data_IF_011384054110
#
_entry.id   IF_011384054110
#
_cell.length_a   1.000
_cell.length_b   1.000
_cell.length_c   1.000
_cell.angle_alpha   90.00
_cell.angle_beta   90.00
_cell.angle_gamma   90.00
#
_symmetry.space_group_name_H-M   'P 1'
#
loop_
_entity.id
_entity.type
_entity.pdbx_description
1 polymer ?
#
# COMPACT_ATOMS: atom_id res chain seq x y z
N UNK A 1 -18.29 13.71 4.29
CA UNK A 1 -18.04 13.17 2.72
C UNK A 1 -17.30 12.23 2.67
N UNK A 2 -15.37 12.76 1.91
CA UNK A 2 -14.37 11.96 1.88
C UNK A 2 -14.11 11.20 2.69
N UNK A 3 -14.36 10.94 4.34
CA UNK A 3 -14.13 9.96 5.41
C UNK A 3 -15.41 8.52 4.60
N UNK A 4 -16.34 8.78 4.28
CA UNK A 4 -17.43 8.03 3.90
C UNK A 4 -17.00 7.30 2.12
N UNK A 5 -15.72 7.62 1.52
CA UNK A 5 -15.67 7.13 0.13
C UNK A 5 -16.11 7.89 -1.01
N UNK A 6 -16.74 8.70 -0.89
CA UNK A 6 -17.35 10.36 -1.78
C UNK A 6 -16.21 11.36 -1.58
N UNK A 7 -15.21 11.02 -2.31
CA UNK A 7 -14.25 12.26 -2.23
C UNK A 7 -14.60 13.33 -3.17
N UNK A 8 -14.75 12.88 -4.19
CA UNK A 8 -15.87 13.75 -5.71
C UNK A 8 -17.13 14.61 -4.76
N UNK A 9 -17.58 14.14 -4.18
CA UNK A 9 -18.98 14.66 -3.74
C UNK A 9 -18.29 15.88 -2.82
N UNK A 10 -17.41 15.60 -2.19
CA UNK A 10 -16.69 16.41 -1.18
C UNK A 10 -15.59 17.57 -1.70
N UNK A 11 -15.09 17.49 -3.23
CA UNK A 11 -14.24 18.08 -4.23
C UNK A 11 -15.97 19.24 -4.18
N UNK A 12 -16.42 18.27 -4.54
CA UNK A 12 -17.28 19.07 -5.79
C UNK A 12 -18.15 20.37 -4.52
N UNK A 13 -18.29 19.99 -3.25
CA UNK A 13 -18.64 20.79 -2.06
C UNK A 13 -17.86 22.32 -1.72
N UNK A 14 -16.26 21.70 -1.82
CA UNK A 14 -15.28 23.07 -1.66
C UNK A 14 -15.71 23.70 -3.00
N UNK A 15 -15.57 23.04 -4.12
CA UNK A 15 -15.46 24.01 -5.44
C UNK A 15 -17.36 24.77 -5.26
N UNK A 16 -18.01 24.82 -5.01
CA UNK A 16 -19.38 25.17 -4.78
C UNK A 16 -18.66 26.69 -3.61
N UNK A 17 -17.80 26.49 -2.87
CA UNK A 17 -17.50 27.36 -1.91
C UNK A 17 -16.32 28.18 -2.68
N UNK A 18 -15.92 27.67 -3.71
CA UNK A 18 -14.88 28.54 -4.55
C UNK A 18 -12.88 28.13 -4.07
N UNK A 19 -13.48 26.67 -3.54
CA UNK A 19 -12.05 26.56 -2.57
C UNK A 19 -11.01 25.90 -3.81
N UNK A 20 -12.01 25.26 -5.16
CA UNK A 20 -11.14 24.60 -6.08
C UNK A 20 -10.50 25.69 -6.99
N UNK A 21 -8.92 25.80 -7.25
CA UNK A 21 -8.29 26.67 -8.04
C UNK A 21 -7.79 25.66 -9.25
N UNK A 22 -8.23 25.75 -10.45
CA UNK A 22 -7.50 25.13 -11.58
C UNK A 22 -6.80 25.50 -12.71
N UNK A 23 -5.71 25.07 -12.50
CA UNK A 23 -4.36 26.07 -12.94
C UNK A 23 -4.08 24.77 -14.11
N UNK A 24 -4.37 24.77 -15.28
CA UNK A 24 -3.88 24.09 -16.31
C UNK A 24 -2.44 24.09 -16.61
N UNK A 25 -2.00 23.05 -17.42
CA UNK A 25 -0.68 23.02 -18.03
C UNK A 25 -0.52 23.88 -19.40
N UNK A 26 -0.04 24.53 -19.25
CA UNK A 26 0.17 25.66 -20.00
C UNK A 26 1.31 24.93 -21.99
N UNK A 27 0.43 24.81 -22.72
CA UNK A 27 0.56 24.05 -23.83
C UNK A 27 0.93 22.48 -23.42
N UNK A 28 0.18 22.07 -22.57
CA UNK A 28 0.15 20.86 -22.08
C UNK A 28 1.09 19.90 -21.86
N UNK A 29 2.25 21.55 -21.18
CA UNK A 29 3.63 20.88 -20.56
C UNK A 29 3.22 21.24 -18.90
N UNK A 30 3.85 19.97 -18.62
CA UNK A 30 3.30 18.95 -17.15
C UNK A 30 4.08 19.46 -16.31
N UNK A 31 5.38 20.26 -16.34
CA UNK A 31 5.93 20.89 -15.60
C UNK A 31 5.95 21.95 -15.85
N UNK A 32 6.10 23.08 -16.76
CA UNK A 32 5.60 24.74 -16.72
C UNK A 32 3.84 24.62 -15.70
N UNK A 33 3.19 23.70 -16.08
CA UNK A 33 1.85 23.24 -14.92
C UNK A 33 2.26 23.50 -12.98
N UNK A 34 2.89 22.45 -13.29
CA UNK A 34 3.46 22.51 -11.74
C UNK A 34 4.10 23.21 -11.64
N UNK A 35 5.22 24.06 -11.82
CA UNK A 35 5.53 25.64 -11.59
C UNK A 35 4.65 26.51 -11.40
N UNK A 36 3.57 26.57 -12.14
CA UNK A 36 2.00 27.89 -12.11
C UNK A 36 1.42 27.34 -10.69
N UNK A 37 1.07 25.92 -10.91
CA UNK A 37 0.35 25.95 -9.34
C UNK A 37 1.42 26.02 -7.99
N UNK A 38 2.57 26.00 -7.92
CA UNK A 38 3.08 25.64 -6.69
C UNK A 38 3.27 27.21 -6.60
N UNK A 39 3.69 28.12 -7.82
CA UNK A 39 3.23 29.65 -7.66
C UNK A 39 2.26 29.87 -6.95
N UNK A 40 1.01 29.79 -7.77
CA UNK A 40 -0.54 30.28 -6.99
C UNK A 40 -0.60 30.00 -5.46
N UNK A 41 -0.19 28.51 -5.40
CA UNK A 41 0.09 28.23 -3.86
C UNK A 41 0.86 29.06 -2.80
N UNK A 42 2.23 29.10 -3.29
CA UNK A 42 3.06 30.12 -2.58
C UNK A 42 2.57 31.64 -2.43
N UNK A 43 2.05 32.20 -3.60
CA UNK A 43 1.10 33.76 -3.16
C UNK A 43 -0.07 33.93 -2.50
N UNK A 44 -0.74 32.75 -2.31
CA UNK A 44 -1.52 32.39 -1.45
C UNK A 44 -0.99 32.05 -0.12
N UNK A 45 -0.16 31.83 0.25
CA UNK A 45 0.40 30.87 1.30
C UNK A 45 1.18 32.26 1.95
N UNK A 46 1.70 33.16 0.68
CA UNK A 46 2.59 34.26 1.35
C UNK A 46 1.23 35.20 2.04
N UNK A 47 0.41 35.97 1.15
CA UNK A 47 -0.63 36.59 2.01
C UNK A 47 -1.40 36.39 2.84
N UNK A 48 -1.07 35.11 3.50
CA UNK A 48 -1.47 35.04 4.86
C UNK A 48 -1.17 35.88 5.88
N UNK A 49 -0.89 35.56 7.07
CA UNK A 49 -0.73 36.78 8.07
C UNK A 49 0.08 35.98 8.62
N UNK A 50 1.03 36.07 9.53
CA UNK A 50 2.67 35.35 10.11
C UNK A 50 1.66 34.23 10.89
N UNK A 51 0.60 34.75 11.35
CA UNK A 51 -0.03 33.58 12.66
C UNK A 51 -1.03 32.52 11.77
N UNK A 52 -1.79 33.13 10.75
CA UNK A 52 -1.93 32.27 9.67
C UNK A 52 -1.55 31.28 8.98
N UNK A 53 -0.04 31.60 8.35
CA UNK A 53 1.07 30.87 8.03
C UNK A 53 1.44 29.92 9.50
N UNK A 54 1.30 29.86 10.31
CA UNK A 54 1.81 29.41 11.20
C UNK A 54 0.52 27.58 11.67
N UNK A 55 -0.46 27.90 11.42
CA UNK A 55 -1.52 27.32 11.71
C UNK A 55 -2.34 27.04 10.15
N UNK A 56 -1.16 27.15 8.95
CA UNK A 56 -1.62 26.47 7.48
C UNK A 56 -0.71 25.38 7.26
N UNK A 57 -1.19 24.33 6.79
CA UNK A 57 -0.37 23.26 6.28
C UNK A 57 -0.17 23.47 4.14
N UNK A 58 0.80 23.18 4.09
CA UNK A 58 0.52 22.72 2.28
C UNK A 58 0.80 21.29 1.69
N UNK A 59 0.33 20.39 0.81
CA UNK A 59 0.08 19.49 1.42
C UNK A 59 0.53 19.00 -0.45
N UNK A 60 1.48 17.57 -0.37
CA UNK A 60 1.99 18.13 -2.09
C UNK A 60 1.51 16.37 -1.94
N UNK A 61 1.65 15.53 -3.27
CA UNK A 61 1.24 14.25 -3.78
C UNK A 61 2.61 13.62 -3.73
N UNK A 62 3.61 13.93 -4.55
CA UNK A 62 5.23 13.60 -4.33
C UNK A 62 6.11 14.67 -3.58
N UNK A 63 7.44 13.76 -3.49
CA UNK A 63 8.55 14.81 -3.03
C UNK A 63 9.03 15.40 -3.92
N UNK A 64 9.04 15.34 -5.15
CA UNK A 64 9.29 16.56 -6.04
C UNK A 64 8.05 17.10 -6.15
N UNK A 65 6.98 17.16 -5.72
CA UNK A 65 5.78 18.29 -5.63
C UNK A 65 6.79 19.29 -4.47
N UNK A 66 6.99 18.41 -3.39
CA UNK A 66 6.99 18.90 -2.25
C UNK A 66 8.47 19.67 -2.31
N UNK A 67 9.59 19.44 -2.96
CA UNK A 67 10.68 20.07 -3.37
C UNK A 67 10.22 21.35 -4.47
N UNK A 68 9.52 21.48 -5.30
CA UNK A 68 9.04 22.85 -6.13
C UNK A 68 8.31 23.98 -5.53
N UNK A 69 7.07 23.27 -4.55
CA UNK A 69 6.29 23.99 -3.67
C UNK A 69 7.14 24.70 -2.94
N UNK A 70 7.95 24.07 -1.71
CA UNK A 70 8.88 24.40 -1.09
C UNK A 70 9.72 25.92 -1.55
N UNK A 71 10.35 25.56 -2.96
CA UNK A 71 11.24 26.73 -3.43
C UNK A 71 9.97 27.81 -3.71
N UNK A 72 8.88 28.03 -4.36
CA UNK A 72 8.13 28.54 -5.02
C UNK A 72 7.94 29.62 -3.36
N UNK A 73 7.14 28.72 -2.40
CA UNK A 73 7.25 29.64 -1.08
C UNK A 73 7.95 30.02 -0.62
N UNK A 74 9.56 29.70 -0.12
CA UNK A 74 10.33 31.05 -0.23
C UNK A 74 10.71 31.35 -0.92
N UNK A 75 10.92 31.15 -1.99
CA UNK A 75 11.09 32.63 -3.02
C UNK A 75 9.82 33.67 -2.90
N UNK A 76 8.70 33.42 -2.62
CA UNK A 76 7.46 34.39 -2.51
C UNK A 76 7.33 35.11 -1.01
N UNK A 77 8.16 34.29 -0.47
CA UNK A 77 8.37 35.27 1.01
C UNK A 77 9.30 35.87 1.23
N UNK A 78 10.06 35.70 0.24
CA UNK A 78 11.61 36.58 0.27
C UNK A 78 11.56 37.43 -0.67
N UNK A 79 10.48 37.47 -1.90
CA UNK A 79 10.34 38.95 -2.31
C UNK A 79 9.08 39.58 -1.64
N UNK A 80 8.23 39.18 -1.02
CA UNK A 80 6.91 39.99 0.10
C UNK A 80 8.11 40.84 1.16
N UNK A 81 10.03 40.13 1.61
CA UNK A 81 10.37 40.54 2.47
C UNK A 81 9.74 39.80 3.97
N UNK A 82 9.11 39.18 4.17
CA UNK A 82 8.40 38.25 4.57
C UNK A 82 9.65 37.53 5.34
N UNK A 83 10.44 36.82 4.46
CA UNK A 83 11.41 35.84 4.92
C UNK A 83 13.10 37.27 4.86
N UNK A 84 13.10 37.40 5.37
CA UNK A 84 14.25 38.49 5.97
C UNK A 84 15.37 38.32 6.51
N UNK A 85 16.83 38.55 6.48
CA UNK A 85 17.82 38.05 7.51
C UNK A 85 19.28 37.77 7.32
N UNK A 86 20.01 37.16 7.87
CA UNK A 86 21.15 36.10 7.81
C UNK A 86 21.12 34.82 6.93
N UNK A 87 21.58 34.36 6.34
CA UNK A 87 21.36 33.29 5.43
C UNK A 87 22.68 32.65 5.42
N UNK A 88 22.81 31.29 5.10
CA UNK A 88 24.15 30.24 5.15
C UNK A 88 23.68 29.48 4.10
N UNK A 89 24.81 29.05 3.08
CA UNK A 89 24.42 27.74 2.10
C UNK A 89 25.22 26.69 3.04
N UNK A 90 24.60 25.67 3.10
CA UNK A 90 25.23 24.78 3.88
C UNK A 90 24.39 23.29 3.06
N UNK A 91 25.48 22.18 3.23
CA UNK A 91 25.52 20.27 1.98
C UNK A 91 24.14 20.11 3.11
N UNK A 92 23.17 19.75 2.46
CA UNK A 92 22.34 18.81 3.14
C UNK A 92 22.30 17.66 2.45
N UNK A 93 21.52 16.20 3.02
CA UNK A 93 21.71 15.04 2.26
C UNK A 93 20.18 14.64 2.43
N UNK A 94 19.72 14.17 1.20
CA UNK A 94 18.51 13.94 0.33
C UNK A 94 18.57 12.45 0.00
N UNK A 95 17.92 11.43 0.15
CA UNK A 95 17.95 10.68 0.30
C UNK A 95 17.37 9.87 -1.18
N UNK A 96 18.49 9.02 -2.38
CA UNK A 96 17.97 8.22 -3.21
C UNK A 96 16.62 7.13 -3.39
N UNK A 97 16.56 6.66 -1.93
CA UNK A 97 15.48 5.90 -2.17
C UNK A 97 15.37 4.78 -2.74
N UNK A 98 16.83 4.18 -2.86
CA UNK A 98 17.28 3.17 -3.71
C UNK A 98 16.80 1.78 -2.83
N UNK A 99 16.07 1.35 -3.88
CA UNK A 99 15.75 -0.07 -3.60
C UNK A 99 16.99 -0.72 -2.97
N UNK A 100 16.32 -2.41 -2.66
CA UNK A 100 17.53 -3.14 -2.05
C UNK A 100 18.37 -3.81 -3.32
N UNK A 101 17.66 -3.96 -4.43
CA UNK A 101 18.21 -4.27 -5.41
C UNK A 101 19.32 -3.47 -6.28
N UNK A 102 18.64 -1.81 -6.52
CA UNK A 102 19.62 -0.91 -6.65
C UNK A 102 20.78 -0.74 -5.82
N UNK A 103 20.30 -0.75 -4.23
CA UNK A 103 21.62 -0.82 -3.45
C UNK A 103 23.08 -1.94 -3.99
N UNK A 104 22.48 -2.98 -4.60
CA UNK A 104 23.55 -4.11 -4.57
C UNK A 104 24.46 -3.12 -5.81
N UNK A 105 23.59 -2.71 -7.40
CA UNK A 105 24.37 -2.44 -8.37
C UNK A 105 25.17 -1.16 -8.18
N UNK A 106 26.26 -0.95 -8.75
CA UNK A 106 27.34 -0.05 -8.70
C UNK A 106 26.98 1.02 -9.11
N UNK A 107 26.11 0.82 -10.64
CA UNK A 107 25.78 1.99 -11.05
C UNK A 107 24.79 3.25 -10.31
N UNK A 108 24.13 2.94 -9.25
CA UNK A 108 23.44 3.33 -8.40
C UNK A 108 23.80 4.57 -7.97
N UNK A 109 25.39 4.15 -7.75
CA UNK A 109 26.17 5.44 -6.33
C UNK A 109 26.62 6.17 -7.81
N UNK A 110 26.71 7.54 -7.68
CA UNK A 110 26.71 8.82 -8.86
C UNK A 110 28.48 9.21 -7.94
N UNK A 111 29.16 10.04 -9.00
CA UNK A 111 29.95 10.77 -7.85
C UNK A 111 29.73 12.07 -7.28
N UNK A 112 29.85 12.25 -5.73
CA UNK A 112 29.59 13.27 -4.88
C UNK A 112 28.39 12.48 -4.21
N UNK A 113 27.71 11.29 -4.20
CA UNK A 113 26.82 10.75 -3.31
C UNK A 113 27.76 10.84 -2.13
N UNK A 114 26.67 10.33 -1.15
CA UNK A 114 27.36 10.08 -0.13
C UNK A 114 26.20 8.89 0.67
N UNK A 115 27.27 8.03 1.17
CA UNK A 115 26.62 6.78 1.55
C UNK A 115 26.89 6.49 2.85
N UNK A 116 26.00 6.23 3.41
CA UNK A 116 25.85 5.91 5.01
C UNK A 116 25.80 4.70 5.43
N UNK A 117 26.83 3.96 6.23
CA UNK A 117 26.78 2.65 7.12
C UNK A 117 26.18 2.54 8.06
N UNK A 118 24.93 1.33 8.32
CA UNK A 118 24.39 1.57 9.37
C UNK A 118 24.84 0.53 9.89
N UNK A 119 25.68 -0.17 9.78
CA UNK A 119 26.51 -1.33 10.56
C UNK A 119 28.15 -1.28 9.87
N UNK A 120 28.96 -2.13 11.39
CA UNK A 120 30.30 -1.98 11.16
C UNK A 120 30.89 -2.57 9.69
N UNK A 121 31.65 -2.38 9.03
CA UNK A 121 32.37 -3.36 8.03
C UNK A 121 33.83 -3.53 8.81
N UNK A 122 34.23 -4.19 9.35
CA UNK A 122 35.70 -4.63 10.13
C UNK A 122 36.56 -4.83 8.58
N UNK A 123 36.43 -5.25 7.96
CA UNK A 123 37.30 -5.77 6.82
C UNK A 123 37.82 -4.46 5.93
N UNK A 124 36.37 -3.28 5.73
CA UNK A 124 36.93 -2.08 5.06
C UNK A 124 37.23 -0.97 6.44
N UNK A 125 37.05 -1.29 7.57
CA UNK A 125 37.76 -0.31 8.67
C UNK A 125 36.50 0.65 8.58
N UNK A 126 35.10 -0.02 8.22
CA UNK A 126 34.27 1.36 8.32
C UNK A 126 33.07 1.04 9.54
N UNK A 127 33.24 1.99 10.16
CA UNK A 127 32.37 2.14 11.74
C UNK A 127 31.04 2.18 11.43
N UNK A 128 30.49 1.59 12.20
CA UNK A 128 28.70 2.09 12.24
C UNK A 128 28.22 3.12 12.50
N UNK A 129 27.47 3.96 11.31
CA UNK A 129 26.98 5.17 10.92
C UNK A 129 27.95 6.42 10.54
N UNK A 130 29.36 5.65 9.74
CA UNK A 130 30.31 6.39 9.21
C UNK A 130 29.40 6.76 7.76
N UNK A 131 29.27 7.89 7.56
CA UNK A 131 29.36 8.68 6.33
C UNK A 131 30.28 9.02 5.66
N UNK A 132 30.55 7.91 4.30
CA UNK A 132 31.60 8.31 3.66
C UNK A 132 31.58 8.67 1.80
N UNK A 133 31.64 9.68 1.05
CA UNK A 133 31.32 10.32 -0.57
C UNK A 133 31.70 9.19 -1.36
N UNK A 134 31.62 9.15 -2.36
CA UNK A 134 31.32 8.30 -3.18
C UNK A 134 32.37 9.60 -4.61
N UNK A 135 34.01 9.19 -4.42
CA UNK A 135 34.88 9.96 -5.36
C UNK A 135 34.75 9.18 -6.62
N UNK A 136 34.35 8.05 -7.17
CA UNK A 136 34.52 7.50 -8.39
C UNK A 136 33.72 6.15 -8.44
N UNK A 137 33.41 5.52 -9.52
CA UNK A 137 33.06 3.90 -9.35
C UNK A 137 33.71 3.40 -10.77
N UNK A 138 34.78 2.31 -10.71
CA UNK A 138 35.49 1.56 -11.32
C UNK A 138 34.72 -0.20 -11.36
N UNK A 139 34.32 -0.14 -12.45
CA UNK A 139 33.43 -1.70 -12.24
C UNK A 139 32.42 -2.14 -11.34
N UNK A 140 32.79 -3.05 -10.53
CA UNK A 140 32.41 -3.59 -9.59
C UNK A 140 32.41 -2.91 -8.24
N UNK A 141 33.31 -1.78 -8.37
CA UNK A 141 33.93 -1.03 -7.23
C UNK A 141 33.75 0.25 -7.08
N UNK A 142 32.77 0.89 -5.77
CA UNK A 142 32.82 1.75 -5.74
C UNK A 142 33.94 2.06 -5.12
N UNK A 143 34.53 3.44 -5.07
CA UNK A 143 35.46 4.04 -4.53
C UNK A 143 35.33 5.08 -3.50
N UNK A 144 34.90 5.07 -2.24
CA UNK A 144 34.32 5.78 -0.96
C UNK A 144 35.67 6.63 -0.61
N UNK A 145 35.51 7.98 0.11
CA UNK A 145 36.04 8.95 0.61
C UNK A 145 35.69 9.15 1.80
N UNK A 146 36.69 9.09 2.52
CA UNK A 146 36.78 9.66 3.85
C UNK A 146 36.86 11.51 3.91
N UNK A 147 36.14 11.93 4.86
CA UNK A 147 36.93 13.95 5.03
C UNK A 147 38.73 13.64 5.56
N UNK A 148 39.18 12.75 5.95
CA UNK A 148 40.54 12.74 5.87
C UNK A 148 41.24 12.36 4.44
N UNK A 149 40.27 12.72 3.29
CA UNK A 149 41.03 12.21 1.66
C UNK A 149 41.22 10.35 1.95
N UNK A 150 41.64 9.58 2.86
CA UNK A 150 41.40 8.23 2.31
C UNK A 150 40.22 7.79 1.43
N UNK A 151 40.70 6.68 0.82
CA UNK A 151 40.11 6.11 -0.26
C UNK A 151 39.78 5.01 -0.28
N UNK A 152 38.68 4.52 -0.07
CA UNK A 152 38.03 3.07 -0.22
C UNK A 152 37.52 2.60 -1.23
N UNK A 153 38.05 1.52 -0.94
CA UNK A 153 37.37 0.44 -2.71
C UNK A 153 35.61 -0.13 -2.09
N UNK A 154 34.69 -0.57 -1.96
CA UNK A 154 33.42 -0.87 -1.44
C UNK A 154 32.95 -1.68 -2.57
N UNK A 155 32.70 -2.90 -2.91
CA UNK A 155 31.82 -3.74 -3.67
C UNK A 155 30.52 -3.92 -3.12
N UNK A 156 29.29 -2.90 -3.57
CA UNK A 156 28.33 -2.68 -3.18
C UNK A 156 27.30 -4.77 -2.91
N UNK A 157 27.70 -4.98 -4.15
CA UNK A 157 26.73 -6.79 -4.71
C UNK A 157 27.99 -7.51 -3.22
N UNK A 158 28.91 -7.63 -3.43
CA UNK A 158 29.48 -8.58 -2.51
C UNK A 158 29.62 -8.42 -1.11
N UNK A 159 29.55 -6.93 -0.83
CA UNK A 159 29.51 -6.70 0.33
C UNK A 159 28.76 -5.74 1.23
N UNK A 160 27.28 -6.75 0.99
CA UNK A 160 26.12 -6.31 2.30
C UNK A 160 25.81 -4.93 2.14
N UNK A 161 25.58 -4.58 0.81
CA UNK A 161 24.61 -3.18 0.79
C UNK A 161 22.96 -3.26 0.85
N UNK A 162 22.26 -4.35 1.11
CA UNK A 162 20.93 -4.58 1.14
C UNK A 162 20.18 -4.58 2.49
N UNK A 163 19.47 -4.90 2.71
CA UNK A 163 18.04 -4.02 3.64
C UNK A 163 18.88 -3.46 5.04
N UNK A 164 18.90 -2.52 5.08
CA UNK A 164 18.87 -1.27 6.41
C UNK A 164 20.23 -1.42 7.16
N UNK A 165 21.67 -2.19 5.75
CA UNK A 165 22.98 -2.46 5.72
C UNK A 165 23.74 -0.94 5.42
N UNK A 166 23.36 -0.11 4.19
CA UNK A 166 23.59 1.12 3.92
C UNK A 166 22.18 1.69 3.48
N UNK A 167 22.14 3.58 3.56
CA UNK A 167 21.42 4.43 2.94
C UNK A 167 22.70 5.40 2.56
N UNK A 168 21.64 5.60 1.10
CA UNK A 168 22.46 6.90 0.23
C UNK A 168 22.04 7.68 -0.28
N UNK A 169 22.57 8.67 0.04
CA UNK A 169 22.33 10.28 -0.28
C UNK A 169 22.61 11.01 -1.51
N UNK A 170 21.84 11.79 -1.79
CA UNK A 170 22.33 13.33 -2.67
C UNK A 170 22.97 14.27 -1.95
N UNK A 171 24.14 14.86 -1.98
CA UNK A 171 24.46 16.38 -1.35
C UNK A 171 24.31 16.95 -2.46
N UNK A 172 22.98 18.24 -1.96
CA UNK A 172 22.70 19.42 -2.02
C UNK A 172 23.26 20.30 -1.43
N UNK A 173 23.55 21.47 -2.06
CA UNK A 173 24.09 22.88 -1.31
C UNK A 173 22.66 23.60 -0.99
N UNK A 174 22.34 24.01 0.14
CA UNK A 174 20.68 24.80 0.33
C UNK A 174 21.02 25.97 0.89
N UNK A 175 20.39 26.69 1.10
CA UNK A 175 20.21 27.89 1.22
C UNK A 175 19.38 27.77 2.86
N UNK A 176 20.04 28.23 4.01
CA UNK A 176 19.06 28.73 5.06
C UNK A 176 18.67 29.84 5.66
N UNK A 177 18.20 30.45 5.61
CA UNK A 177 17.96 31.92 6.12
C UNK A 177 16.64 32.31 7.48
N UNK A 178 17.11 32.94 8.51
CA UNK A 178 16.34 32.88 9.83
C UNK A 178 15.31 33.16 9.00
N UNK A 179 14.11 32.59 9.77
CA UNK A 179 12.75 32.47 9.82
C UNK A 179 12.15 31.35 8.77
N UNK A 180 12.92 30.51 8.07
CA UNK A 180 13.08 29.28 7.29
C UNK A 180 12.07 28.08 8.26
N UNK A 181 10.86 27.54 7.47
CA UNK A 181 10.72 26.54 8.24
C UNK A 181 11.32 25.32 7.34
N UNK A 182 11.72 24.07 8.63
CA UNK A 182 12.62 23.01 8.01
C UNK A 182 11.84 21.86 8.47
N UNK A 183 12.27 20.59 7.84
CA UNK A 183 11.68 19.55 8.09
C UNK A 183 12.60 18.87 8.34
N UNK A 184 13.24 17.79 9.69
CA UNK A 184 14.01 16.72 9.58
C UNK A 184 13.72 15.86 8.42
N UNK A 185 14.35 14.91 7.62
CA UNK A 185 14.53 13.81 7.09
C UNK A 185 14.86 12.62 7.17
N UNK A 186 15.88 13.08 8.58
CA UNK A 186 16.24 11.32 8.94
C UNK A 186 16.43 11.55 10.42
N UNK A 187 16.51 10.80 11.29
CA UNK A 187 17.06 10.54 12.90
C UNK A 187 18.38 11.56 13.39
N UNK A 188 18.19 12.54 13.72
CA UNK A 188 19.48 13.00 14.00
C UNK A 188 20.10 13.19 15.69
N UNK A 189 20.30 11.35 15.77
CA UNK A 189 20.60 11.51 17.17
C UNK A 189 21.45 12.41 17.59
N UNK A 190 21.91 13.02 17.35
CA UNK A 190 23.14 13.65 18.43
C UNK A 190 22.71 15.19 18.88
N UNK A 191 21.47 15.12 18.14
CA UNK A 191 20.15 16.24 18.47
C UNK A 191 19.26 15.53 19.03
N UNK A 192 19.59 14.51 19.35
CA UNK A 192 17.98 14.16 19.68
C UNK A 192 16.33 14.39 18.79
N UNK A 193 16.55 14.91 17.74
CA UNK A 193 15.56 15.14 16.90
C UNK A 193 14.99 13.85 16.29
N UNK A 194 14.21 13.45 16.07
CA UNK A 194 13.19 12.46 15.11
C UNK A 194 13.21 12.63 13.46
N UNK A 195 13.10 12.30 12.60
CA UNK A 195 12.47 11.94 11.52
C UNK A 195 11.05 13.10 11.79
N UNK A 196 11.21 13.52 10.41
CA UNK A 196 9.81 14.48 10.34
C UNK A 196 9.65 15.35 11.17
N UNK A 197 10.27 15.70 11.98
CA UNK A 197 10.15 16.55 12.78
C UNK A 197 10.89 18.26 12.41
N UNK A 198 9.31 18.74 12.40
CA UNK A 198 9.44 20.75 11.29
C UNK A 198 9.61 21.75 12.67
N UNK A 199 10.15 22.70 12.22
CA UNK A 199 10.54 23.84 13.32
C UNK A 199 11.34 24.88 12.16
N UNK A 200 11.23 25.94 12.93
CA UNK A 200 11.91 27.01 12.34
C UNK A 200 13.11 27.65 12.48
N UNK A 201 14.08 27.90 11.59
CA UNK A 201 15.30 28.49 11.52
C UNK A 201 15.36 29.71 12.65
N UNK A 202 15.88 29.99 13.71
CA UNK A 202 15.62 31.64 14.55
C UNK A 202 17.58 31.98 14.29
N UNK A 203 18.38 31.31 13.89
CA UNK A 203 19.70 31.80 14.27
C UNK A 203 20.76 31.15 12.93
N UNK A 204 21.20 31.73 12.74
CA UNK A 204 22.26 31.62 11.32
C UNK A 204 23.68 31.53 11.33
N UNK A 205 24.56 31.23 11.75
CA UNK A 205 26.12 31.21 12.34
C UNK A 205 26.71 30.98 11.84
N UNK A 206 27.52 30.69 10.62
CA UNK A 206 28.24 30.04 9.04
C UNK A 206 27.81 28.83 9.19
N UNK A 207 28.22 28.05 9.45
CA UNK A 207 27.87 26.07 9.37
C UNK A 207 26.71 25.78 10.48
N UNK A 208 26.65 26.64 11.32
CA UNK A 208 25.61 26.07 12.43
C UNK A 208 24.21 27.40 12.73
N UNK A 209 23.52 26.08 12.38
CA UNK A 209 21.66 26.47 12.71
C UNK A 209 21.31 26.58 13.73
N UNK A 210 20.57 27.57 14.25
CA UNK A 210 19.63 26.91 15.38
C UNK A 210 18.08 26.67 15.28
N UNK A 211 17.31 25.63 15.51
CA UNK A 211 16.08 25.16 14.80
C UNK A 211 15.03 25.16 16.03
N UNK A 212 13.93 25.89 16.45
CA UNK A 212 12.81 25.92 17.03
C UNK A 212 11.82 25.20 16.80
N UNK A 213 11.85 24.07 17.40
CA UNK A 213 11.04 22.62 17.26
C UNK A 213 9.77 22.71 18.25
N UNK A 214 8.88 22.01 18.59
CA UNK A 214 7.94 22.28 19.56
C UNK A 214 8.86 21.42 21.05
N UNK A 215 9.32 21.00 20.95
CA UNK A 215 10.40 20.59 22.21
C UNK A 215 11.42 21.28 22.59
N UNK A 216 11.50 22.63 21.88
CA UNK A 216 12.53 23.64 22.61
C UNK A 216 13.58 23.78 21.20
N UNK A 217 14.40 24.23 21.10
CA UNK A 217 15.58 24.92 20.43
C UNK A 217 16.68 24.34 20.46
N UNK A 218 17.26 23.61 18.96
CA UNK A 218 18.19 22.75 19.10
C UNK A 218 19.30 23.19 18.12
N UNK A 219 20.78 23.22 18.59
CA UNK A 219 21.50 23.35 17.21
C UNK A 219 22.17 22.22 16.35
N UNK A 220 22.34 22.56 15.33
CA UNK A 220 22.84 22.16 14.14
C UNK A 220 23.74 22.34 13.79
N UNK A 221 25.31 21.58 14.25
CA UNK A 221 25.95 22.24 13.30
C UNK A 221 26.91 21.19 11.80
N UNK A 222 26.25 22.16 10.48
CA UNK A 222 26.13 21.34 9.27
C UNK A 222 27.56 20.91 8.83
N UNK A 223 28.60 21.35 9.74
CA UNK A 223 29.81 20.73 9.16
C UNK A 223 30.05 19.14 9.49
N UNK A 224 29.24 18.59 10.69
CA UNK A 224 29.22 17.21 10.46
C UNK A 224 28.32 16.54 9.28
N UNK A 225 28.37 15.79 8.78
CA UNK A 225 27.43 14.52 8.01
C UNK A 225 26.45 14.38 8.23
N UNK A 226 26.43 13.89 10.01
CA UNK A 226 25.02 13.39 10.43
C UNK A 226 23.72 14.30 10.56
N UNK A 227 24.03 15.74 10.93
CA UNK A 227 23.67 16.76 11.23
C UNK A 227 22.80 17.46 9.60
N UNK A 228 22.84 16.47 8.79
CA UNK A 228 23.01 17.58 7.37
C UNK A 228 21.26 16.43 6.80
N UNK A 229 20.61 16.18 7.54
CA UNK A 229 19.49 15.78 7.24
C UNK A 229 18.31 16.70 7.63
N UNK A 230 18.17 18.02 6.32
CA UNK A 230 17.20 18.71 6.92
C UNK A 230 16.96 19.39 5.16
N UNK A 231 15.75 19.70 5.57
CA UNK A 231 14.99 20.13 3.80
C UNK A 231 13.82 21.13 4.38
N UNK A 232 13.39 22.01 3.46
CA UNK A 232 12.55 23.29 3.78
C UNK A 232 11.40 22.16 4.33
N UNK A 233 10.55 23.20 5.14
CA UNK A 233 9.79 22.18 5.43
C UNK A 233 8.23 22.88 5.52
N UNK A 234 8.30 23.97 4.23
CA UNK A 234 6.65 24.27 3.53
C UNK A 234 5.96 23.66 3.34
N UNK A 235 6.28 22.66 2.69
CA UNK A 235 4.83 21.19 2.27
C UNK A 235 5.53 20.30 2.28
N UNK A 236 4.42 19.59 2.71
CA UNK A 236 4.49 17.87 3.05
C UNK A 236 3.66 17.10 2.53
N UNK A 237 4.29 15.89 2.46
CA UNK A 237 3.39 14.59 1.43
C UNK A 237 2.14 14.23 2.97
N UNK A 238 1.24 14.22 2.17
CA UNK A 238 -0.59 13.45 2.46
C UNK A 238 -0.39 12.11 3.57
N UNK A 239 0.74 11.57 3.33
CA UNK A 239 1.22 10.22 4.27
C UNK A 239 1.85 11.31 5.07
N UNK A 240 2.56 12.06 5.41
CA UNK A 240 3.25 12.94 6.28
C UNK A 240 2.59 13.92 7.16
N UNK A 241 1.17 14.23 6.30
CA UNK A 241 0.47 14.81 7.31
C UNK A 241 -0.28 13.92 8.12
N UNK A 242 -0.58 12.82 8.20
CA UNK A 242 -1.52 12.39 8.88
C UNK A 242 -1.51 12.14 10.26
N UNK A 243 -2.49 12.65 11.01
CA UNK A 243 -2.19 13.26 12.43
C UNK A 243 -2.45 14.44 12.14
N UNK A 244 -1.39 15.09 11.85
CA UNK A 244 -1.75 16.36 11.84
C UNK A 244 -2.95 17.13 11.57
N UNK A 245 -3.15 18.01 12.02
CA UNK A 245 -4.66 19.12 11.99
C UNK A 245 -4.41 20.49 12.03
N UNK A 246 -4.23 21.01 11.26
CA UNK A 246 -3.96 22.96 11.08
C UNK A 246 -5.34 23.23 10.54
N UNK A 247 -5.49 24.69 10.99
CA UNK A 247 -7.13 24.86 10.46
C UNK A 247 -7.34 25.44 8.94
N UNK A 248 -6.30 25.40 8.15
CA UNK A 248 -6.21 25.17 7.01
C UNK A 248 -5.51 24.69 6.03
N UNK A 249 -5.54 24.30 5.15
CA UNK A 249 -5.17 23.18 3.77
C UNK A 249 -5.02 24.10 2.58
N UNK A 250 -3.73 24.17 2.09
CA UNK A 250 -3.27 24.38 0.74
C UNK A 250 -2.77 23.01 0.14
N UNK A 251 -3.95 22.42 -0.58
CA UNK A 251 -3.25 20.79 -1.43
C UNK A 251 -3.04 21.29 -2.96
N UNK A 252 -2.10 20.72 -2.84
CA UNK A 252 -1.78 20.28 -4.70
C UNK A 252 -2.17 18.85 -4.76
N UNK A 253 -3.14 19.12 -6.21
CA UNK A 253 -3.85 17.90 -6.70
C UNK A 253 -3.32 17.11 -8.17
N UNK A 254 -2.89 16.76 -8.58
CA UNK A 254 -2.71 16.17 -9.76
C UNK A 254 -3.55 15.40 -10.25
N UNK A 255 -4.68 15.50 -11.40
CA UNK A 255 -5.71 14.88 -12.01
C UNK A 255 -5.32 13.27 -12.61
N UNK A 256 -3.62 13.73 -13.09
CA UNK A 256 -3.03 12.97 -13.75
C UNK A 256 -1.87 11.61 -13.37
N UNK A 257 -1.94 11.94 -12.25
CA UNK A 257 -1.19 11.17 -11.00
C UNK A 257 -1.79 10.10 -10.43
N UNK A 258 -2.79 9.40 -10.76
CA UNK A 258 -3.74 8.38 -10.11
C UNK A 258 -2.96 7.56 -9.35
N UNK A 259 -2.13 7.28 -8.89
CA UNK A 259 -1.03 7.17 -8.21
C UNK A 259 -0.65 7.59 -6.46
N UNK A 260 -0.66 8.85 -6.75
CA UNK A 260 -0.96 9.87 -5.79
C UNK A 260 -2.18 10.30 -5.18
N UNK A 261 -2.77 10.93 -6.39
CA UNK A 261 -4.23 11.50 -6.62
C UNK A 261 -5.62 10.52 -6.40
N UNK A 262 -5.37 9.64 -5.16
CA UNK A 262 -6.38 8.80 -4.79
C UNK A 262 -7.58 9.37 -4.00
N UNK A 263 -8.59 8.89 -3.55
CA UNK A 263 -9.22 8.71 -2.28
C UNK A 263 -8.80 8.52 -1.06
N UNK A 264 -7.93 8.54 -1.00
CA UNK A 264 -7.57 7.64 0.91
C UNK A 264 -5.91 9.19 0.72
N UNK A 265 -5.19 9.35 -0.33
CA UNK A 265 -4.75 10.47 -0.05
C UNK A 265 -5.39 11.99 0.28
N UNK A 266 -6.27 12.32 -1.04
CA UNK A 266 -7.18 13.25 -1.20
C UNK A 266 -8.02 13.18 0.16
N UNK A 267 -8.56 12.66 0.69
CA UNK A 267 -9.53 12.44 2.37
C UNK A 267 -8.62 12.96 3.14
N UNK A 268 -7.21 12.42 3.47
CA UNK A 268 -5.92 13.02 4.22
C UNK A 268 -6.41 14.27 3.93
N UNK A 269 -5.95 14.59 2.73
CA UNK A 269 -5.47 16.24 2.77
C UNK A 269 -6.77 17.28 2.88
N UNK A 270 -7.85 16.74 2.32
CA UNK A 270 -9.27 17.77 2.98
C UNK A 270 -9.39 17.47 4.62
N UNK A 271 -9.84 16.42 5.30
CA UNK A 271 -9.47 16.02 6.47
C UNK A 271 -8.63 17.06 7.02
N UNK A 272 -7.65 17.16 6.95
CA UNK A 272 -6.57 17.93 8.01
C UNK A 272 -6.73 19.29 8.37
N UNK A 273 -7.47 20.07 7.36
CA UNK A 273 -7.95 21.40 7.63
C UNK A 273 -9.20 21.35 8.31
N UNK A 274 -9.36 22.16 9.78
CA UNK A 274 -10.42 22.17 10.67
C UNK A 274 -11.50 23.26 10.01
N UNK A 275 -10.74 24.35 8.86
CA UNK A 275 -11.66 25.67 9.04
C UNK A 275 -11.78 25.91 7.61
N UNK A 276 -10.29 25.40 6.84
CA UNK A 276 -11.03 25.85 4.94
C UNK A 276 -9.58 24.84 4.37
N UNK A 277 -10.03 24.84 3.09
CA UNK A 277 -9.40 23.67 2.25
C UNK A 277 -9.10 24.65 1.13
N UNK A 278 -8.00 24.78 0.13
CA UNK A 278 -8.32 25.19 -0.92
C UNK A 278 -7.10 24.30 -1.82
N UNK A 279 -7.71 23.10 -2.85
CA UNK A 279 -7.23 22.49 -4.02
C UNK A 279 -6.66 22.97 -5.55
N UNK A 280 -5.40 22.89 -5.44
CA UNK A 280 -4.99 23.16 -7.01
C UNK A 280 -4.83 22.24 -7.84
N UNK A 281 -5.33 22.15 -9.26
CA UNK A 281 -5.44 21.17 -9.78
C UNK A 281 -5.13 21.71 -11.33
N UNK A 282 -4.74 20.89 -12.01
CA UNK A 282 -4.95 20.71 -13.99
C UNK A 282 -6.11 20.79 -14.51
N UNK A 283 -7.05 20.46 -13.87
CA UNK A 283 -8.63 19.87 -14.17
C UNK A 283 -9.21 19.59 -13.27
N UNK A 284 -10.55 20.46 -13.16
CA UNK A 284 -11.43 19.77 -12.09
C UNK A 284 -12.46 18.87 -12.13
N UNK A 285 -12.40 18.84 -13.72
CA UNK A 285 -13.33 17.50 -14.28
C UNK A 285 -12.69 15.87 -13.95
N UNK A 286 -11.12 16.33 -14.37
CA UNK A 286 -9.93 15.32 -14.51
C UNK A 286 -9.77 14.81 -12.99
N UNK A 287 -10.01 15.47 -12.29
CA UNK A 287 -9.41 15.22 -10.43
C UNK A 287 -11.06 14.85 -10.03
N UNK A 288 -12.20 14.97 -10.43
CA UNK A 288 -13.15 14.26 -10.25
C UNK A 288 -13.22 13.18 -10.82
N UNK A 289 -12.69 13.03 -12.25
CA UNK A 289 -13.07 11.58 -12.64
C UNK A 289 -12.07 10.27 -12.02
N UNK A 290 -10.71 10.97 -11.62
CA UNK A 290 -9.82 10.22 -10.75
C UNK A 290 -10.54 9.74 -9.64
N UNK A 291 -11.02 10.64 -8.69
CA UNK A 291 -11.31 10.35 -7.35
C UNK A 291 -12.63 9.47 -7.14
N UNK A 292 -13.40 9.61 -8.41
CA UNK A 292 -14.81 8.68 -8.69
C UNK A 292 -14.15 7.08 -8.93
N UNK A 293 -12.93 7.25 -9.93
CA UNK A 293 -12.56 5.88 -10.34
C UNK A 293 -11.73 4.99 -9.16
N UNK A 294 -10.83 5.71 -8.19
CA UNK A 294 -9.58 5.02 -7.59
C UNK A 294 -9.85 4.86 -6.12
N UNK A 295 -10.83 4.25 -5.46
CA UNK A 295 -10.41 3.92 -4.27
C UNK A 295 -9.15 4.21 -3.04
N UNK A 296 -7.87 4.20 -4.10
CA UNK A 296 -6.34 4.04 -2.73
C UNK A 296 -6.27 2.61 -2.04
N UNK A 297 -7.19 1.60 -2.64
CA UNK A 297 -7.16 0.42 -2.23
C UNK A 297 -6.10 -0.12 -3.48
N UNK A 298 -4.85 -0.70 -2.48
CA UNK A 298 -3.52 -0.93 -2.96
C UNK A 298 -3.84 -2.91 -3.81
N UNK A 299 -4.66 -2.97 -4.74
CA UNK A 299 -4.95 -4.26 -4.88
C UNK A 299 -3.85 -5.26 -5.15
N UNK A 300 -3.66 -6.24 -4.22
CA UNK A 300 -2.75 -7.26 -3.73
C UNK A 300 -2.42 -8.02 -5.17
N UNK A 301 -1.17 -8.89 -5.23
CA UNK A 301 -0.66 -9.17 -6.29
C UNK A 301 -1.76 -10.54 -6.75
N UNK A 302 -2.00 -10.71 -5.44
CA UNK A 302 -3.23 -11.89 -5.62
C UNK A 302 -4.25 -11.31 -6.01
N UNK A 303 -5.09 -10.49 -6.03
CA UNK A 303 -6.15 -9.55 -6.70
C UNK A 303 -6.62 -9.77 -8.14
N UNK A 304 -5.11 -9.31 -8.02
CA UNK A 304 -4.37 -9.29 -10.34
C UNK A 304 -5.10 -10.94 -10.61
N UNK A 305 -4.00 -11.71 -9.73
CA UNK A 305 -4.67 -13.07 -10.43
C UNK A 305 -5.55 -13.50 -9.89
N UNK A 306 -7.00 -13.31 -9.10
CA UNK A 306 -7.66 -13.82 -8.83
C UNK A 306 -9.13 -12.90 -9.78
N UNK A 307 -8.60 -11.94 -9.99
CA UNK A 307 -8.85 -11.11 -11.16
C UNK A 307 -9.22 -11.91 -11.91
N UNK A 308 -7.99 -12.32 -12.69
CA UNK A 308 -7.52 -12.74 -13.26
C UNK A 308 -8.08 -14.29 -14.12
N UNK A 309 -8.35 -14.72 -12.85
CA UNK A 309 -9.03 -16.26 -12.97
C UNK A 309 -10.34 -15.91 -13.13
N UNK A 310 -10.78 -15.16 -12.56
CA UNK A 310 -12.26 -14.47 -12.68
C UNK A 310 -13.01 -14.14 -13.86
N UNK A 311 -11.87 -13.53 -14.86
CA UNK A 311 -12.08 -13.26 -15.91
C UNK A 311 -11.82 -14.29 -17.06
N UNK A 312 -10.74 -15.57 -16.90
CA UNK A 312 -10.43 -16.47 -17.71
C UNK A 312 -11.27 -17.58 -17.10
N UNK A 313 -11.95 -17.75 -16.11
CA UNK A 313 -13.09 -18.42 -15.90
C UNK A 313 -14.77 -18.63 -16.36
N UNK A 314 -15.34 -16.98 -17.07
CA UNK A 314 -15.82 -16.33 -17.82
C UNK A 314 -16.12 -17.03 -18.97
N UNK A 315 -14.75 -17.68 -19.31
CA UNK A 315 -14.66 -17.99 -20.78
C UNK A 315 -14.18 -19.72 -21.06
N UNK A 316 -15.20 -20.50 -19.97
CA UNK A 316 -14.73 -21.85 -19.93
C UNK A 316 -16.11 -22.17 -19.40
N UNK A 317 -17.18 -22.53 -20.23
CA UNK A 317 -18.67 -23.69 -19.85
C UNK A 317 -17.59 -25.11 -19.98
N UNK A 318 -17.69 -25.53 -18.24
CA UNK A 318 -17.33 -27.11 -18.32
C UNK A 318 -18.18 -27.74 -18.93
N UNK A 319 -18.07 -28.33 -19.81
CA UNK A 319 -18.89 -29.68 -20.64
C UNK A 319 -18.57 -30.69 -19.97
N UNK A 320 -19.07 -31.40 -19.23
CA UNK A 320 -18.92 -32.35 -18.68
C UNK A 320 -19.19 -33.58 -19.36
N UNK A 321 -17.92 -33.90 -20.55
CA UNK A 321 -18.33 -35.33 -21.63
C UNK A 321 -18.75 -36.32 -21.35
N UNK A 322 -19.24 -36.74 -21.70
CA UNK A 322 -20.33 -38.38 -21.45
C UNK A 322 -19.27 -39.59 -20.74
N UNK A 323 -18.17 -39.16 -21.32
CA UNK A 323 -16.87 -40.46 -21.64
C UNK A 323 -16.54 -40.62 -20.45
N UNK A 324 -16.51 -39.62 -19.17
CA UNK A 324 -16.63 -39.40 -17.52
C UNK A 324 -16.91 -40.40 -16.69
N UNK A 325 -18.34 -40.60 -17.44
CA UNK A 325 -19.56 -40.69 -16.75
C UNK A 325 -19.25 -42.54 -16.71
N UNK A 326 -19.27 -43.14 -17.82
CA UNK A 326 -19.04 -44.78 -18.35
C UNK A 326 -18.40 -45.26 -17.72
N UNK A 327 -16.88 -44.59 -17.27
CA UNK A 327 -15.41 -45.09 -16.84
C UNK A 327 -16.00 -45.14 -15.15
N UNK A 328 -17.00 -44.65 -14.29
CA UNK A 328 -17.13 -44.81 -13.48
C UNK A 328 -18.04 -45.58 -13.16
N UNK A 329 -19.56 -45.74 -14.18
CA UNK A 329 -20.14 -47.33 -14.09
C UNK A 329 -19.70 -48.51 -14.51
N UNK A 330 -18.51 -48.86 -15.41
CA UNK A 330 -18.26 -50.12 -15.80
C UNK A 330 -17.21 -50.14 -14.57
N UNK A 331 -16.77 -49.42 -13.44
CA UNK A 331 -15.87 -49.59 -12.38
C UNK A 331 -16.47 -50.19 -11.59
N UNK A 332 -17.91 -49.44 -10.88
CA UNK A 332 -18.95 -49.61 -9.98
C UNK A 332 -19.84 -51.27 -10.59
N UNK A 333 -20.14 -51.61 -11.92
CA UNK A 333 -20.26 -52.60 -12.13
C UNK A 333 -19.75 -54.23 -12.09
N UNK A 334 -18.26 -53.65 -12.17
CA UNK A 334 -17.31 -54.90 -11.91
C UNK A 334 -17.11 -55.25 -10.42
N UNK A 335 -17.51 -53.96 -9.49
CA UNK A 335 -17.13 -54.37 -8.17
C UNK A 335 -18.73 -55.15 -7.69
N UNK A 336 -20.07 -54.99 -8.38
CA UNK A 336 -21.10 -55.61 -8.26
C UNK A 336 -20.91 -57.00 -8.22
N UNK A 337 -20.26 -57.05 -9.35
CA UNK A 337 -20.31 -59.17 -9.89
C UNK A 337 -19.08 -60.05 -8.50
N UNK A 338 -18.00 -58.77 -7.94
CA UNK A 338 -17.77 -59.57 -7.14
C UNK A 338 -17.88 -59.79 -5.87
N UNK A 339 -19.16 -59.40 -5.70
CA UNK A 339 -19.98 -59.16 -3.76
C UNK A 339 -21.02 -59.77 -4.01
N UNK A 340 -21.30 -61.33 -4.63
CA UNK A 340 -22.15 -62.58 -4.27
C UNK A 340 -22.01 -63.41 -2.72
N UNK A 341 -22.68 -62.55 -2.19
CA UNK A 341 -22.53 -63.81 -0.87
C UNK A 341 -22.20 -63.28 0.73
N UNK A 342 -22.63 -61.64 0.72
CA UNK A 342 -22.54 -61.66 2.53
C UNK A 342 -23.90 -60.26 2.07
N UNK A 343 -24.36 -60.03 3.74
CA UNK A 343 -25.12 -58.66 4.02
C UNK A 343 -24.41 -57.28 3.61
N UNK A 344 -24.09 -57.11 2.73
CA UNK A 344 -23.30 -56.06 2.39
C UNK A 344 -24.27 -55.40 0.75
N UNK A 345 -24.88 -55.79 -0.01
CA UNK A 345 -25.61 -55.55 -0.76
C UNK A 345 -27.11 -54.64 -0.23
N UNK A 346 -27.43 -54.54 0.42
CA UNK A 346 -28.21 -53.22 1.08
C UNK A 346 -27.36 -52.26 1.35
N UNK A 347 -25.72 -52.22 2.21
CA UNK A 347 -25.08 -51.05 2.06
C UNK A 347 -24.51 -50.33 0.66
N UNK A 348 -24.30 -51.15 -0.41
CA UNK A 348 -24.04 -50.81 -1.59
C UNK A 348 -25.14 -50.53 -2.50
N UNK A 349 -26.46 -50.86 -2.36
CA UNK A 349 -27.37 -50.22 -2.76
C UNK A 349 -27.59 -48.62 -2.12
N UNK A 350 -27.68 -48.79 -0.71
CA UNK A 350 -28.00 -47.30 0.17
C UNK A 350 -26.87 -46.32 -0.59
N UNK A 351 -25.51 -46.65 -0.98
CA UNK A 351 -24.55 -45.62 -1.28
C UNK A 351 -24.57 -45.30 -3.10
N UNK A 352 -25.41 -46.14 -3.71
CA UNK A 352 -25.25 -46.01 -4.95
C UNK A 352 -26.82 -44.98 -5.03
N UNK A 353 -27.44 -45.08 -4.35
CA UNK A 353 -28.68 -44.50 -4.47
C UNK A 353 -28.33 -42.81 -4.09
N UNK A 354 -27.57 -42.66 -2.39
CA UNK A 354 -27.17 -41.76 -1.97
C UNK A 354 -26.26 -40.82 -3.26
N UNK A 355 -25.20 -41.80 -4.12
CA UNK A 355 -24.11 -41.19 -5.10
C UNK A 355 -25.56 -40.43 -6.23
N UNK A 356 -26.32 -41.33 -6.81
CA UNK A 356 -27.79 -41.15 -7.74
C UNK A 356 -27.73 -39.42 -7.49
N UNK A 357 -28.64 -38.98 -6.09
CA UNK A 357 -29.07 -38.26 -5.41
C UNK A 357 -27.98 -37.13 -5.72
N UNK A 358 -27.00 -37.28 -5.36
CA UNK A 358 -26.09 -36.36 -5.01
C UNK A 358 -25.46 -35.70 -6.69
N UNK A 359 -25.46 -36.72 -7.38
CA UNK A 359 -25.43 -36.71 -9.14
C UNK A 359 -26.53 -35.85 -9.10
N UNK A 360 -27.84 -35.98 -8.98
CA UNK A 360 -29.00 -35.12 -10.17
C UNK A 360 -28.75 -34.19 -9.22
N UNK A 361 -28.87 -33.88 -7.76
CA UNK A 361 -28.31 -32.46 -7.06
C UNK A 361 -27.35 -31.40 -8.37
N UNK A 362 -26.19 -32.25 -8.80
CA UNK A 362 -25.28 -31.39 -9.29
C UNK A 362 -25.82 -31.07 -10.63
N UNK A 363 -26.57 -31.61 -11.51
CA UNK A 363 -27.17 -31.65 -12.62
C UNK A 363 -28.16 -30.60 -12.49
N UNK A 364 -29.30 -30.41 -11.41
CA UNK A 364 -29.75 -29.20 -11.15
C UNK A 364 -29.50 -27.96 -11.09
N UNK A 365 -28.19 -27.81 -9.98
CA UNK A 365 -27.98 -27.27 -10.07
C UNK A 365 -27.05 -26.07 -10.98
N UNK A 366 -26.42 -26.76 -12.27
CA UNK A 366 -26.21 -26.04 -13.75
C UNK A 366 -27.10 -25.11 -14.18
N UNK A 367 -28.63 -24.92 -13.41
CA UNK A 367 -29.78 -24.32 -13.99
C UNK A 367 -29.96 -23.20 -13.18
N UNK A 368 -29.55 -23.10 -11.67
CA UNK A 368 -30.57 -22.52 -11.04
C UNK A 368 -29.04 -21.14 -10.21
N UNK A 369 -28.98 -20.15 -10.49
CA UNK A 369 -28.70 -18.99 -10.46
C UNK A 369 -28.21 -18.57 -9.49
N UNK A 370 -27.44 -18.22 -8.45
CA UNK A 370 -27.16 -17.29 -7.13
C UNK A 370 -28.60 -17.56 -6.07
N UNK A 371 -28.12 -18.19 -5.19
CA UNK A 371 -29.50 -18.27 -4.31
C UNK A 371 -29.04 -19.42 -3.42
N UNK A 372 -28.45 -20.83 -3.29
CA UNK A 372 -28.43 -22.11 -2.70
C UNK A 372 -27.18 -22.16 -1.86
N UNK A 373 -26.77 -21.36 -1.14
CA UNK A 373 -25.56 -21.28 -0.10
C UNK A 373 -26.12 -22.47 1.34
N UNK A 374 -26.74 -21.69 1.57
CA UNK A 374 -27.33 -22.59 2.45
C UNK A 374 -27.88 -23.78 2.74
N UNK A 375 -28.80 -24.39 1.96
CA UNK A 375 -29.11 -25.46 1.33
C UNK A 375 -27.69 -26.85 1.11
N UNK A 376 -26.93 -26.22 0.31
CA UNK A 376 -25.42 -26.59 0.05
C UNK A 376 -24.77 -26.90 0.92
N UNK A 377 -24.81 -26.23 2.20
CA UNK A 377 -24.20 -26.55 3.44
C UNK A 377 -24.56 -27.94 3.91
N UNK A 378 -25.99 -28.26 3.84
CA UNK A 378 -26.65 -28.66 4.68
C UNK A 378 -26.39 -30.26 4.18
N UNK A 379 -26.73 -30.04 2.89
CA UNK A 379 -26.70 -31.33 1.70
C UNK A 379 -25.53 -32.13 1.85
N UNK A 380 -24.20 -31.06 2.12
CA UNK A 380 -22.69 -31.66 1.75
C UNK A 380 -22.32 -32.08 3.29
N UNK A 381 -22.92 -31.21 4.44
CA UNK A 381 -22.94 -31.90 5.70
C UNK A 381 -23.45 -33.60 5.87
N UNK A 382 -24.42 -33.52 5.52
CA UNK A 382 -25.05 -35.02 5.32
C UNK A 382 -24.27 -35.90 4.45
N UNK A 383 -24.07 -35.49 3.81
CA UNK A 383 -23.14 -36.67 2.79
C UNK A 383 -22.23 -37.30 3.34
N UNK A 384 -21.21 -36.05 3.73
CA UNK A 384 -19.72 -35.76 4.79
C UNK A 384 -20.29 -37.30 5.81
N UNK A 385 -21.68 -36.82 6.41
CA UNK A 385 -21.88 -37.42 7.61
C UNK A 385 -21.97 -39.15 7.30
N UNK A 386 -22.80 -39.15 6.07
CA UNK A 386 -22.90 -40.60 5.58
C UNK A 386 -21.75 -41.55 4.93
N UNK A 387 -20.85 -40.71 4.78
CA UNK A 387 -19.33 -41.62 4.48
C UNK A 387 -18.47 -41.64 5.43
N UNK A 388 -18.98 -40.69 6.52
CA UNK A 388 -17.61 -41.25 7.42
C UNK A 388 -18.34 -42.25 8.76
N UNK A 389 -19.68 -42.81 8.55
CA UNK A 389 -20.49 -43.19 9.15
C UNK A 389 -19.71 -44.93 8.00
N UNK A 390 -20.11 -44.78 6.77
CA UNK A 390 -19.73 -46.04 5.84
C UNK A 390 -17.90 -46.39 6.47
N UNK A 391 -17.16 -45.63 6.37
CA UNK A 391 -15.40 -45.70 7.03
C UNK A 391 -15.44 -46.13 8.27
N UNK A 392 -16.73 -45.89 8.89
CA UNK A 392 -16.53 -46.80 10.94
C UNK A 392 -16.88 -47.89 10.50
N UNK A 393 -17.93 -48.76 9.46
CA UNK A 393 -18.60 -49.67 9.29
C UNK A 393 -17.28 -50.58 8.90
N UNK A 394 -17.14 -49.92 7.63
CA UNK A 394 -15.57 -50.84 6.99
C UNK A 394 -14.40 -51.03 7.70
N UNK A 395 -14.27 -50.32 8.78
CA UNK A 395 -12.99 -50.03 9.48
C UNK A 395 -13.38 -51.21 10.33
N UNK A 396 -14.71 -51.26 11.30
CA UNK A 396 -15.17 -52.48 12.19
C UNK A 396 -15.19 -54.19 11.14
N UNK A 397 -14.94 -53.90 10.08
CA UNK A 397 -14.85 -55.31 9.06
C UNK A 397 -13.32 -55.43 8.77
N UNK A 398 -12.93 -54.43 8.55
CA UNK A 398 -11.51 -54.59 8.14
C UNK A 398 -10.51 -54.79 8.84
N UNK A 399 -11.33 -55.32 10.33
CA UNK A 399 -10.40 -55.84 11.44
C UNK A 399 -9.66 -57.66 11.03
N UNK A 400 -10.51 -58.23 9.97
CA UNK A 400 -10.10 -59.12 9.69
C UNK A 400 -8.92 -59.39 8.44
N UNK A 401 -9.12 -58.88 7.46
CA UNK A 401 -8.04 -58.36 6.67
C UNK A 401 -7.25 -57.17 5.99
N UNK A 402 -5.82 -57.25 6.33
CA UNK A 402 -5.10 -56.23 5.55
C UNK A 402 -4.53 -56.22 4.27
N UNK A 403 -4.95 -55.48 4.00
CA UNK A 403 -4.44 -55.40 2.30
C UNK A 403 -4.90 -54.06 1.21
N UNK A 404 -6.23 -54.15 0.89
CA UNK A 404 -6.67 -53.65 0.30
C UNK A 404 -7.38 -51.87 0.92
N UNK A 405 -7.64 -52.14 2.33
CA UNK A 405 -8.09 -50.80 2.91
C UNK A 405 -7.83 -49.47 2.71
N UNK A 406 -6.24 -49.62 2.93
CA UNK A 406 -5.15 -48.40 2.40
C UNK A 406 -5.61 -47.25 1.40
N UNK A 407 -5.65 -48.43 0.04
CA UNK A 407 -5.98 -47.43 -0.66
C UNK A 407 -7.36 -46.86 -0.81
N UNK A 408 -8.35 -46.93 -0.28
CA UNK A 408 -9.66 -46.59 -0.67
C UNK A 408 -9.99 -45.85 0.64
N UNK A 409 -9.00 -45.26 2.01
CA UNK A 409 -8.81 -44.35 3.00
C UNK A 409 -8.52 -43.05 2.29
N UNK A 410 -7.05 -43.49 1.31
CA UNK A 410 -6.39 -42.41 0.82
C UNK A 410 -7.27 -41.73 0.02
N UNK A 411 -8.23 -42.56 -0.93
CA UNK A 411 -9.26 -41.43 -1.89
C UNK A 411 -10.40 -40.90 -1.38
N UNK A 412 -10.58 -41.37 -0.77
CA UNK A 412 -12.22 -40.54 0.57
C UNK A 412 -11.31 -39.09 0.89
N UNK A 413 -10.08 -39.59 1.38
CA UNK A 413 -9.54 -38.67 2.26
C UNK A 413 -8.65 -37.26 0.86
N UNK A 414 -9.07 -37.74 0.12
CA UNK A 414 -8.67 -36.25 -1.24
C UNK A 414 -9.94 -35.95 -1.32
N UNK A 415 -10.75 -36.76 -1.27
CA UNK A 415 -12.03 -36.14 -1.91
C UNK A 415 -12.78 -35.25 -0.87
N UNK A 416 -12.86 -35.27 0.40
CA UNK A 416 -13.18 -34.79 1.66
C UNK A 416 -12.16 -33.48 1.12
N UNK A 417 -10.82 -33.47 1.08
CA UNK A 417 -9.96 -32.17 1.19
C UNK A 417 -10.55 -31.38 0.05
N UNK A 418 -11.17 -32.17 -0.93
CA UNK A 418 -11.85 -31.16 -2.46
C UNK A 418 -12.64 -30.37 -1.68
N UNK A 419 -13.60 -31.08 -1.11
CA UNK A 419 -14.67 -30.74 -0.80
C UNK A 419 -14.76 -29.80 0.13
N UNK A 420 -13.71 -29.59 0.93
CA UNK A 420 -13.42 -29.04 2.52
C UNK A 420 -12.66 -27.42 2.21
N UNK A 421 -11.46 -27.63 0.68
CA UNK A 421 -11.66 -26.24 0.56
C UNK A 421 -12.33 -25.70 -0.47
N UNK A 422 -13.13 -26.53 -1.29
CA UNK A 422 -14.21 -25.72 -2.27
C UNK A 422 -15.69 -24.87 -1.22
N UNK A 423 -15.66 -25.98 -0.47
CA UNK A 423 -16.35 -24.86 0.99
C UNK A 423 -16.16 -23.77 1.12
N UNK A 424 -14.71 -23.89 1.58
CA UNK A 424 -13.83 -22.69 2.19
C UNK A 424 -13.85 -21.46 1.61
N UNK A 425 -13.53 -21.66 -0.26
CA UNK A 425 -13.72 -20.93 -1.06
C UNK A 425 -15.13 -20.14 -1.19
N UNK A 426 -16.10 -21.09 -1.51
CA UNK A 426 -17.41 -19.97 -1.47
C UNK A 426 -17.88 -19.52 0.08
N UNK A 427 -17.14 -19.76 1.34
CA UNK A 427 -17.51 -18.80 1.91
C UNK A 427 -16.74 -17.63 2.38
N UNK A 428 -16.19 -17.29 1.59
CA UNK A 428 -15.22 -15.76 1.24
C UNK A 428 -15.80 -14.97 0.28
N UNK A 429 -16.70 -14.98 -0.03
CA UNK A 429 -17.88 -14.55 -1.29
C UNK A 429 -18.64 -13.84 -0.50
N UNK A 430 -18.63 -12.19 -0.07
CA UNK A 430 -19.35 -10.90 0.37
C UNK A 430 -20.72 -10.97 0.33
N UNK A 431 -21.84 -11.85 0.93
CA UNK A 431 -23.16 -11.47 0.49
C UNK A 431 -23.97 -10.38 1.26
N UNK A 432 -24.42 -9.72 -0.05
CA UNK A 432 -25.21 -8.82 0.60
C UNK A 432 -26.70 -9.06 1.10
N UNK A 433 -27.05 -9.36 1.77
CA UNK A 433 -28.65 -9.30 1.76
C UNK A 433 -29.66 -7.50 2.21
N UNK A 434 -30.37 -7.39 1.18
CA UNK A 434 -31.23 -6.53 1.02
C UNK A 434 -32.60 -6.56 2.22
N UNK A 435 -32.90 -5.62 2.79
CA UNK A 435 -34.20 -5.40 3.51
C UNK A 435 -35.38 -5.70 2.79
N UNK A 436 -36.22 -6.05 2.98
CA UNK A 436 -37.58 -6.00 3.32
C UNK A 436 -38.25 -7.35 1.33
N UNK A 437 -39.10 -7.99 2.14
CA UNK A 437 -40.76 -7.33 2.67
C UNK A 437 -41.76 -8.77 2.03
N UNK A 438 -42.66 -9.31 3.59
CA UNK A 438 -44.03 -8.85 3.83
C UNK A 438 -44.82 -9.78 4.76
N UNK A 439 -44.88 -10.20 6.02
CA UNK A 439 -46.79 -9.34 5.62
C UNK A 439 -47.45 -10.69 6.39
N UNK A 440 -47.90 -10.96 7.18
CA UNK A 440 -49.20 -11.38 7.77
C UNK A 440 -49.33 -12.54 8.97
N UNK A 441 -50.08 -11.72 9.87
CA UNK A 441 -51.41 -13.01 10.95
C UNK A 441 -50.75 -13.69 11.92
N UNK A 442 -51.20 -12.88 13.25
CA UNK A 442 -52.31 -13.56 14.11
C UNK A 442 -51.54 -14.66 15.06
N UNK A 443 -52.23 -14.39 16.64
CA UNK A 443 -52.51 -14.71 17.51
C UNK A 443 -51.23 -14.86 18.83
N UNK A 444 -51.39 -13.94 20.03
CA UNK A 444 -52.79 -14.38 20.77
C UNK A 444 -52.21 -14.63 21.96
N UNK A 445 -53.12 -14.45 23.43
CA UNK A 445 -51.88 -14.83 24.50
C UNK A 445 -51.28 -14.03 24.99
N UNK A 446 -51.32 -12.90 26.44
CA UNK A 446 -51.54 -13.28 27.84
C UNK A 446 -49.93 -13.91 28.76
N UNK A 447 -49.86 -13.43 29.31
CA UNK A 447 -49.90 -12.85 30.73
C UNK A 447 -48.93 -12.00 31.11
#
# INVERSE_FOLDING_TARGET
DAYRGRAAQALEKIDQRGGVKEIANPGGDREAGMQARAQAIAKDFASLSKSDREKTIIIAPGHDDRAVINSAVRDQLKLEGSLSGPSAKVETLQSKGLTDAEKRSPDSYSKGDVVRFGREMKGLGIAKGEYLKVADKEGEVVKLERVSGEQIGWNPSARGSGAGRTETFRSESKEFQVGDRVQVTRNIETAGISNKTTGTIEKVAGDKLTVRTTEGQVGLDMSKAENRHLDHGYAMTAHAAQGATADRALVHAESHRLNLTNQRAEYVSISRARQEVTIYTDSKAGLTDALSRQTGEKSAALDKRDARLRAEGEGQKIQATPQKTEAIESTLARFSESGKGMDTGKSVASVTAAARESASAGSQLSKVGAGAGKELGQASAKAAEGLSKLAGEIAKGAGKMLGAAGRLAGGAGRALGDVSNAAGELSKIPGQANEGVKGGEKGGGKD
#
